data_IF_737213087666
#
_entry.id   IF_737213087666
#
_cell.length_a   1.000
_cell.length_b   1.000
_cell.length_c   1.000
_cell.angle_alpha   90.00
_cell.angle_beta   90.00
_cell.angle_gamma   90.00
#
_symmetry.space_group_name_H-M   'P 1'
#
loop_
_entity.id
_entity.type
_entity.pdbx_description
1 polymer ?
#
# COMPACT_ATOMS: atom_id res chain seq x y z
N UNK A 1 20.31 -41.54 23.89
CA UNK A 1 19.19 -40.98 24.53
C UNK A 1 19.00 -39.21 23.94
N UNK A 2 19.48 -39.11 22.83
CA UNK A 2 19.94 -37.29 22.75
C UNK A 2 18.79 -37.39 21.55
N UNK A 3 18.41 -38.15 20.93
CA UNK A 3 17.36 -37.87 19.24
C UNK A 3 16.17 -36.86 19.40
N UNK A 4 15.17 -37.34 19.82
CA UNK A 4 14.05 -36.76 20.36
C UNK A 4 14.02 -35.19 20.94
N UNK A 5 14.79 -34.59 22.16
CA UNK A 5 14.34 -33.64 22.32
C UNK A 5 15.02 -32.53 21.93
N UNK A 6 16.19 -32.82 20.24
CA UNK A 6 16.85 -31.77 19.98
C UNK A 6 15.80 -31.26 18.71
N UNK A 7 14.93 -32.54 18.53
CA UNK A 7 13.89 -32.00 16.81
C UNK A 7 12.80 -31.08 18.01
N UNK A 8 12.46 -31.21 19.16
CA UNK A 8 11.37 -30.45 19.43
C UNK A 8 11.98 -28.98 19.76
N UNK A 9 13.09 -28.64 20.34
CA UNK A 9 13.63 -27.59 20.66
C UNK A 9 13.29 -26.62 19.82
N UNK A 10 13.46 -26.31 18.36
CA UNK A 10 13.08 -25.39 17.27
C UNK A 10 11.18 -25.12 17.47
N UNK A 11 10.41 -25.95 18.04
CA UNK A 11 9.13 -25.74 17.81
C UNK A 11 8.88 -24.92 19.03
N UNK A 12 9.43 -25.34 19.60
CA UNK A 12 9.20 -25.10 21.64
C UNK A 12 9.49 -23.48 21.68
N UNK A 13 10.89 -23.26 20.60
CA UNK A 13 11.17 -21.75 20.50
C UNK A 13 10.19 -20.32 19.80
N UNK A 14 9.21 -21.42 18.87
CA UNK A 14 8.69 -20.57 18.01
C UNK A 14 7.47 -20.49 18.86
N UNK A 15 7.02 -22.01 19.61
CA UNK A 15 5.38 -21.81 20.42
C UNK A 15 4.94 -20.46 21.07
N UNK A 16 5.84 -19.86 21.53
CA UNK A 16 5.26 -18.59 22.42
C UNK A 16 4.66 -17.89 21.36
N UNK A 17 5.22 -17.02 20.56
CA UNK A 17 4.98 -16.45 19.38
C UNK A 17 4.16 -16.83 18.72
N UNK A 18 3.89 -18.19 17.78
CA UNK A 18 3.16 -19.10 17.29
C UNK A 18 1.82 -18.86 17.68
N UNK A 19 1.62 -19.31 19.56
CA UNK A 19 0.14 -18.86 19.92
C UNK A 19 -0.10 -17.38 20.41
N UNK A 20 0.75 -16.52 20.59
CA UNK A 20 0.41 -15.06 20.20
C UNK A 20 -0.02 -14.76 18.87
N UNK A 21 0.36 -15.38 17.77
CA UNK A 21 -0.28 -14.71 16.45
C UNK A 21 -1.62 -15.47 16.22
N UNK A 22 -1.36 -16.94 16.32
CA UNK A 22 -2.73 -17.28 16.34
C UNK A 22 -4.01 -17.33 16.98
N UNK A 23 -3.81 -16.78 18.34
CA UNK A 23 -4.80 -16.17 19.58
C UNK A 23 -5.28 -14.59 18.73
N UNK A 24 -3.97 -13.75 18.55
CA UNK A 24 -4.63 -12.22 18.37
C UNK A 24 -5.01 -11.94 16.52
N UNK A 25 -4.07 -12.93 15.91
CA UNK A 25 -4.92 -12.99 14.67
C UNK A 25 -5.60 -13.95 13.46
N UNK A 26 -5.58 -14.80 13.90
CA UNK A 26 -6.51 -16.40 13.28
C UNK A 26 -7.71 -16.03 14.34
N UNK A 27 -7.84 -15.97 15.17
CA UNK A 27 -9.16 -15.54 16.28
C UNK A 27 -10.19 -14.77 15.96
N UNK A 28 -9.69 -13.51 15.48
CA UNK A 28 -10.26 -12.80 15.00
C UNK A 28 -10.79 -12.91 13.60
N UNK A 29 -10.01 -13.39 12.85
CA UNK A 29 -10.04 -13.53 11.36
C UNK A 29 -11.29 -14.51 11.24
N UNK A 30 -10.94 -15.99 11.84
CA UNK A 30 -11.83 -17.07 11.91
C UNK A 30 -13.53 -15.79 12.39
N UNK A 31 -13.23 -15.05 13.14
CA UNK A 31 -14.63 -14.91 14.30
C UNK A 31 -15.50 -13.64 13.02
N UNK A 32 -14.26 -12.77 11.99
CA UNK A 32 -14.83 -12.29 11.31
C UNK A 32 -15.67 -13.08 9.74
N UNK A 33 -14.67 -13.79 9.73
CA UNK A 33 -15.50 -15.00 8.19
C UNK A 33 -16.83 -15.30 8.72
N UNK A 34 -17.25 -15.98 10.11
CA UNK A 34 -17.77 -16.21 10.52
C UNK A 34 -19.44 -15.16 10.65
N UNK A 35 -19.07 -13.46 10.81
CA UNK A 35 -19.67 -12.48 10.83
C UNK A 35 -20.28 -12.53 9.65
N UNK A 36 -19.76 -12.44 8.58
CA UNK A 36 -19.50 -12.37 7.21
C UNK A 36 -20.58 -13.20 6.46
N UNK A 37 -20.75 -14.40 7.17
CA UNK A 37 -22.30 -15.48 6.77
C UNK A 37 -23.50 -15.34 7.71
N UNK A 38 -23.41 -14.50 8.85
CA UNK A 38 -24.13 -14.32 9.09
C UNK A 38 -25.43 -12.78 9.09
N UNK A 39 -26.92 -13.49 9.36
CA UNK A 39 -27.72 -12.30 8.61
C UNK A 39 -28.92 -11.62 10.24
N UNK A 40 -28.72 -10.57 10.39
CA UNK A 40 -29.79 -9.92 11.94
C UNK A 40 -29.38 -8.72 11.26
N UNK A 41 -29.48 -8.04 12.75
CA UNK A 41 -29.30 -6.59 12.79
C UNK A 41 -28.91 -6.39 14.58
N UNK A 42 -28.53 -5.45 15.12
CA UNK A 42 -28.18 -5.22 16.34
C UNK A 42 -29.40 -5.01 17.30
N UNK A 43 -30.70 -5.37 16.44
CA UNK A 43 -31.92 -5.48 17.63
C UNK A 43 -32.36 -6.50 17.66
N UNK A 44 -32.61 -7.37 16.58
CA UNK A 44 -32.74 -8.83 16.71
C UNK A 44 -31.98 -9.69 16.99
N UNK A 45 -30.16 -9.45 16.82
CA UNK A 45 -29.29 -9.98 17.25
C UNK A 45 -28.79 -10.68 15.74
N UNK A 46 -27.56 -11.42 15.92
CA UNK A 46 -27.31 -12.21 14.28
C UNK A 46 -27.33 -13.25 14.70
N UNK A 47 -27.90 -13.87 13.50
CA UNK A 47 -27.69 -15.47 13.41
C UNK A 47 -26.85 -16.07 12.04
N UNK A 48 -26.20 -16.96 12.95
CA UNK A 48 -25.17 -17.98 11.62
C UNK A 48 -26.38 -19.04 10.70
N UNK A 49 -26.56 -18.43 9.89
CA UNK A 49 -27.50 -19.02 8.33
C UNK A 49 -26.63 -19.12 7.19
N UNK A 50 -25.12 -19.17 7.68
CA UNK A 50 -24.37 -19.29 6.13
C UNK A 50 -25.02 -18.94 4.93
N UNK A 51 -25.02 -17.20 4.91
CA UNK A 51 -25.73 -16.32 4.04
C UNK A 51 -24.67 -15.53 3.04
N UNK A 52 -24.27 -16.29 2.20
CA UNK A 52 -23.29 -16.33 1.03
C UNK A 52 -24.00 -14.88 0.60
N UNK A 53 -25.10 -15.10 0.29
CA UNK A 53 -25.97 -13.49 -0.44
C UNK A 53 -25.24 -12.15 -0.34
N UNK A 54 -24.48 -11.74 1.14
CA UNK A 54 -23.59 -10.88 1.56
C UNK A 54 -22.75 -10.48 0.54
N UNK A 55 -22.06 -11.98 -0.16
CA UNK A 55 -20.85 -11.44 -1.02
C UNK A 55 -21.22 -11.23 -2.30
N UNK A 56 -22.10 -11.53 -2.49
CA UNK A 56 -23.25 -11.11 -4.43
C UNK A 56 -23.47 -10.01 -3.68
N UNK A 57 -24.40 -9.42 -2.93
CA UNK A 57 -25.40 -8.22 -2.88
C UNK A 57 -24.30 -7.39 -2.57
N UNK A 58 -22.91 -7.46 -1.72
CA UNK A 58 -21.77 -6.29 -1.89
C UNK A 58 -21.65 -5.93 -2.72
N UNK A 59 -20.78 -7.51 -3.37
CA UNK A 59 -20.13 -6.59 -4.95
C UNK A 59 -21.23 -6.13 -6.00
N UNK A 60 -22.52 -6.55 -6.26
CA UNK A 60 -23.23 -5.74 -7.03
C UNK A 60 -23.67 -4.90 -6.64
N UNK A 61 -23.80 -4.39 -5.19
CA UNK A 61 -24.23 -3.05 -4.85
C UNK A 61 -22.91 -1.80 -5.03
N UNK A 62 -21.57 -2.48 -4.70
CA UNK A 62 -20.71 -1.65 -4.59
C UNK A 62 -19.35 -1.77 -5.08
N UNK A 63 -19.19 -2.34 -6.15
CA UNK A 63 -18.47 -2.88 -7.43
C UNK A 63 -17.73 -2.04 -7.94
N UNK A 64 -18.58 -0.67 -8.08
CA UNK A 64 -18.12 0.78 -8.89
C UNK A 64 -16.76 1.11 -7.77
N UNK A 65 -17.09 0.94 -6.48
CA UNK A 65 -16.11 1.43 -5.29
C UNK A 65 -14.71 0.29 -5.19
N UNK A 66 -15.13 -1.11 -5.76
CA UNK A 66 -14.27 -1.83 -5.75
C UNK A 66 -13.31 -1.70 -6.58
N UNK A 67 -13.26 -1.35 -8.15
CA UNK A 67 -12.74 -0.72 -9.11
C UNK A 67 -12.35 0.19 -8.89
N UNK A 68 -12.86 1.54 -8.01
CA UNK A 68 -12.47 2.62 -7.68
C UNK A 68 -10.84 2.51 -7.34
N UNK A 69 -11.77 1.79 -5.77
CA UNK A 69 -10.30 1.40 -4.81
C UNK A 69 -9.03 1.04 -5.40
N UNK A 70 -8.94 -0.19 -6.41
CA UNK A 70 -8.44 -0.50 -7.27
C UNK A 70 -7.47 0.28 -8.49
N UNK A 71 -8.62 1.07 -8.86
CA UNK A 71 -7.49 2.54 -10.17
C UNK A 71 -6.31 3.32 -9.33
N UNK A 72 -7.48 3.55 -7.95
CA UNK A 72 -6.52 4.63 -7.41
C UNK A 72 -5.40 4.22 -6.93
N UNK A 73 -5.47 3.13 -6.00
CA UNK A 73 -4.68 1.96 -5.95
C UNK A 73 -3.59 1.98 -6.34
N UNK A 74 -3.49 1.95 -7.90
CA UNK A 74 -2.67 1.65 -9.13
C UNK A 74 -2.48 2.74 -9.51
N UNK A 75 -2.87 3.63 -9.40
CA UNK A 75 -2.28 5.05 -9.79
C UNK A 75 -1.35 5.78 -8.73
N UNK A 76 -1.84 6.10 -7.60
CA UNK A 76 -1.14 6.34 -6.03
C UNK A 76 0.44 5.27 -6.02
N UNK A 77 0.24 4.18 -6.66
CA UNK A 77 1.53 3.36 -6.79
C UNK A 77 1.97 3.26 -7.74
N UNK A 78 2.07 3.72 -8.96
CA UNK A 78 2.72 4.09 -10.11
C UNK A 78 3.74 5.55 -9.98
N UNK A 79 2.48 6.73 -9.14
CA UNK A 79 3.14 7.86 -8.38
C UNK A 79 4.47 7.59 -7.84
N UNK A 80 4.19 6.82 -6.97
CA UNK A 80 4.76 6.51 -5.86
C UNK A 80 5.94 6.03 -6.43
N UNK A 81 6.38 4.79 -6.99
CA UNK A 81 7.52 4.25 -8.09
C UNK A 81 7.99 5.64 -8.80
N UNK A 82 7.46 6.63 -10.00
CA UNK A 82 7.60 7.73 -10.40
C UNK A 82 8.68 8.53 -9.46
N UNK A 83 8.00 9.17 -8.21
CA UNK A 83 8.99 9.62 -7.44
C UNK A 83 10.02 8.91 -6.23
N UNK A 84 9.41 8.18 -5.74
CA UNK A 84 10.74 7.17 -5.26
C UNK A 84 11.54 6.42 -5.78
N UNK A 85 11.77 5.82 -6.48
CA UNK A 85 12.78 5.14 -7.50
C UNK A 85 13.74 6.50 -7.98
N UNK A 86 13.79 7.59 -8.69
CA UNK A 86 14.86 8.63 -8.75
C UNK A 86 14.97 9.04 -7.09
N UNK A 87 14.65 9.20 -6.03
CA UNK A 87 14.98 9.93 -5.16
C UNK A 87 15.66 8.83 -3.96
N UNK A 88 15.49 7.10 -4.23
CA UNK A 88 16.11 6.25 -3.71
C UNK A 88 17.48 5.77 -4.39
N UNK A 89 17.54 6.14 -5.90
CA UNK A 89 18.34 6.67 -7.28
C UNK A 89 19.45 7.46 -6.39
N UNK A 90 19.10 8.03 -6.58
CA UNK A 90 20.40 9.44 -6.05
C UNK A 90 20.72 9.23 -4.61
N UNK A 91 20.05 8.78 -3.64
CA UNK A 91 20.33 8.49 -2.26
C UNK A 91 21.57 7.45 -1.96
N UNK A 92 21.41 6.35 -2.93
CA UNK A 92 21.76 5.16 -3.20
C UNK A 92 23.43 5.48 -3.43
N UNK A 93 23.12 6.06 -4.48
CA UNK A 93 24.79 6.24 -5.31
C UNK A 93 25.57 7.57 -5.76
N UNK A 94 24.84 8.49 -4.62
CA UNK A 94 25.04 10.36 -5.00
C UNK A 94 24.86 10.50 -3.25
N UNK A 95 24.31 9.44 -2.42
CA UNK A 95 23.85 10.32 -1.30
C UNK A 95 25.53 10.97 -0.19
N UNK A 96 25.90 9.35 -0.83
CA UNK A 96 27.81 9.40 0.05
C UNK A 96 27.77 9.36 1.35
N UNK A 97 28.16 10.15 2.51
CA UNK A 97 28.40 9.99 3.73
C UNK A 97 26.69 10.84 4.58
N UNK A 98 26.07 11.35 3.53
CA UNK A 98 24.77 11.69 4.61
C UNK A 98 23.34 10.64 3.65
N UNK A 99 24.05 9.63 3.76
CA UNK A 99 22.40 8.66 3.32
C UNK A 99 21.53 8.75 3.81
N UNK A 100 22.14 8.25 5.79
CA UNK A 100 21.47 8.05 6.48
C UNK A 100 20.29 9.47 6.93
N UNK A 101 21.00 10.61 6.70
CA UNK A 101 20.19 11.86 7.01
C UNK A 101 19.08 12.04 6.04
N UNK A 102 19.64 11.59 4.49
CA UNK A 102 18.57 11.83 3.59
C UNK A 102 17.27 10.87 3.34
N UNK A 103 17.81 9.95 4.10
CA UNK A 103 16.56 8.98 4.14
C UNK A 103 15.83 9.16 5.80
N UNK A 104 16.45 9.64 6.77
CA UNK A 104 16.07 10.31 7.72
C UNK A 104 14.98 11.29 7.49
N UNK A 105 15.16 12.64 6.30
CA UNK A 105 14.74 13.89 6.23
C UNK A 105 13.45 12.73 5.21
N UNK A 106 13.82 11.80 4.60
CA UNK A 106 12.03 11.07 3.34
C UNK A 106 11.36 10.08 4.86
N UNK A 107 11.56 10.05 5.55
CA UNK A 107 10.48 9.18 6.81
C UNK A 107 10.16 10.47 7.83
N UNK A 108 11.24 12.07 8.00
CA UNK A 108 10.57 12.68 8.91
C UNK A 108 9.28 13.02 8.99
N UNK A 109 8.55 13.35 7.93
CA UNK A 109 6.72 13.65 7.58
C UNK A 109 6.00 12.50 8.52
N UNK A 110 6.77 11.11 8.58
CA UNK A 110 5.93 9.92 8.87
C UNK A 110 6.20 9.65 10.17
N UNK A 111 6.57 10.57 11.17
CA UNK A 111 6.43 11.10 12.62
C UNK A 111 4.75 11.73 12.87
N UNK A 112 4.83 12.71 12.28
CA UNK A 112 3.51 13.13 12.40
C UNK A 112 2.14 11.80 11.63
N UNK A 113 0.99 12.45 12.80
CA UNK A 113 -0.21 11.32 12.60
C UNK A 113 -0.44 11.64 11.45
N UNK A 114 -1.03 10.26 10.73
CA UNK A 114 -1.60 9.96 9.52
C UNK A 114 -2.59 11.23 9.23
N UNK A 115 -3.86 11.50 10.37
CA UNK A 115 -5.11 11.85 9.40
C UNK A 115 -4.73 13.47 9.59
N UNK A 116 -3.52 13.70 10.56
CA UNK A 116 -3.19 15.36 10.37
C UNK A 116 -2.30 15.70 8.93
N UNK A 117 -1.64 14.83 8.21
CA UNK A 117 -0.82 15.07 7.42
C UNK A 117 -1.72 15.14 6.35
N UNK A 118 -2.55 14.29 6.11
CA UNK A 118 -4.19 14.28 5.33
C UNK A 118 -4.79 15.91 5.51
N UNK A 119 -5.38 16.24 6.70
CA UNK A 119 -5.51 17.15 6.55
C UNK A 119 -5.04 18.32 6.03
N UNK A 120 -3.38 18.49 6.61
CA UNK A 120 -2.47 19.42 5.79
C UNK A 120 -2.88 19.34 4.72
N UNK A 121 -2.56 18.15 3.86
CA UNK A 121 -3.02 18.03 2.41
C UNK A 121 -4.04 18.60 1.68
N UNK A 122 -4.83 18.65 2.57
CA UNK A 122 -6.16 18.96 2.57
C UNK A 122 -6.27 20.76 2.24
N UNK A 123 -5.71 21.29 3.40
CA UNK A 123 -5.53 22.90 3.30
C UNK A 123 -4.61 23.35 2.37
N UNK A 124 -3.59 22.73 1.62
CA UNK A 124 -2.54 22.50 0.59
C UNK A 124 -3.31 22.78 -0.74
N UNK A 125 -4.30 21.87 -1.00
CA UNK A 125 -5.03 21.43 -2.45
C UNK A 125 -6.11 22.48 -1.73
N UNK A 126 -6.99 23.18 -1.22
CA UNK A 126 -7.61 23.61 -1.32
C UNK A 126 -7.52 25.23 -2.17
N UNK A 127 -8.84 26.14 -2.83
CA UNK A 127 -8.38 26.56 -3.77
C UNK A 127 -7.95 27.79 -3.65
N UNK A 128 -7.92 28.05 -2.42
CA UNK A 128 -7.32 29.51 -1.50
C UNK A 128 -6.18 28.94 -0.90
N UNK A 129 -5.26 27.80 -1.09
CA UNK A 129 -4.46 27.32 -0.23
C UNK A 129 -3.16 28.20 -0.18
N UNK A 130 -2.06 27.38 0.17
CA UNK A 130 -0.94 28.12 -0.13
C UNK A 130 -0.14 27.79 -1.72
N UNK A 131 -1.19 27.31 -1.96
CA UNK A 131 0.18 26.64 -3.29
C UNK A 131 -1.02 26.88 -4.36
N UNK A 132 -2.14 26.94 -4.12
CA UNK A 132 -3.28 26.84 -6.11
C UNK A 132 -3.53 28.61 -5.75
N UNK A 133 -3.81 29.13 -4.09
CA UNK A 133 -4.01 30.43 -4.74
C UNK A 133 -3.01 31.81 -5.04
N UNK A 134 -1.65 31.20 -5.17
CA UNK A 134 -0.77 32.23 -5.75
C UNK A 134 -0.79 32.07 -7.17
N UNK A 135 -0.86 30.92 -7.48
CA UNK A 135 -0.66 30.14 -9.01
C UNK A 135 -1.80 30.90 -9.74
N UNK A 136 -3.15 30.69 -9.20
CA UNK A 136 -4.41 31.30 -9.11
C UNK A 136 -4.19 33.18 -9.78
N UNK A 137 -3.75 33.21 -8.62
CA UNK A 137 -3.08 35.33 -8.22
C UNK A 137 -2.51 35.17 -9.46
N UNK A 138 -1.87 34.95 -9.67
CA UNK A 138 -0.53 34.82 -11.22
C UNK A 138 -1.04 34.47 -12.35
N UNK A 139 -2.29 33.90 -12.74
CA UNK A 139 -3.26 33.58 -13.86
C UNK A 139 -2.57 32.30 -14.41
N UNK A 140 -1.57 31.40 -13.85
CA UNK A 140 -0.81 30.28 -14.12
C UNK A 140 -1.75 28.87 -14.07
N UNK A 141 -3.16 29.20 -13.50
CA UNK A 141 -3.96 28.42 -13.09
C UNK A 141 -5.72 28.92 -13.48
N UNK A 142 -6.94 28.49 -14.17
CA UNK A 142 -8.16 29.23 -14.24
C UNK A 142 -8.62 29.23 -12.97
N UNK A 143 -9.37 30.29 -13.24
CA UNK A 143 -10.13 30.63 -12.20
C UNK A 143 -11.09 29.79 -11.38
N UNK A 144 -11.83 28.89 -12.35
CA UNK A 144 -12.61 27.24 -11.87
C UNK A 144 -12.22 26.49 -11.62
N UNK A 145 -10.55 26.42 -11.58
CA UNK A 145 -9.20 25.22 -11.63
C UNK A 145 -9.62 24.62 -9.83
N UNK A 146 -9.96 23.51 -9.40
CA UNK A 146 -9.89 23.18 -8.19
C UNK A 146 -9.86 21.44 -8.41
N UNK A 147 -8.82 21.47 -7.18
CA UNK A 147 -8.32 19.49 -7.27
C UNK A 147 -9.05 18.60 -5.93
N UNK A 148 -9.29 19.47 -4.83
CA UNK A 148 -9.82 19.32 -4.07
C UNK A 148 -11.80 18.65 -4.42
N UNK A 149 -11.82 17.21 -3.32
CA UNK A 149 -13.22 16.46 -4.15
C UNK A 149 -13.19 16.06 -5.69
N UNK A 150 -11.70 15.72 -5.95
CA UNK A 150 -11.42 15.11 -7.25
C UNK A 150 -10.51 13.70 -6.97
N UNK A 151 -10.54 12.62 -7.97
CA UNK A 151 -10.23 11.49 -7.75
C UNK A 151 -8.36 11.51 -7.98
N UNK A 152 -7.93 13.13 -8.61
CA UNK A 152 -6.92 13.64 -8.81
C UNK A 152 -5.98 13.59 -7.35
N UNK A 153 -6.94 14.66 -6.29
CA UNK A 153 -6.86 15.02 -5.05
C UNK A 153 -5.94 13.44 -4.35
N UNK A 154 -7.48 12.67 -4.33
CA UNK A 154 -7.10 11.45 -3.41
C UNK A 154 -5.92 11.07 -3.97
N UNK A 155 -5.53 10.27 -5.16
CA UNK A 155 -4.07 9.87 -5.48
C UNK A 155 -3.37 10.59 -5.50
N UNK A 156 -3.17 12.14 -5.47
CA UNK A 156 -2.26 12.75 -4.56
C UNK A 156 -1.54 12.73 -3.29
N UNK A 157 -3.05 11.90 -2.33
CA UNK A 157 -2.59 12.08 -1.56
C UNK A 157 -2.33 10.99 -0.59
N UNK A 158 -2.62 9.73 -0.89
CA UNK A 158 -2.46 8.50 -1.04
C UNK A 158 -0.67 8.29 -1.70
N UNK A 159 -0.40 8.99 -3.00
CA UNK A 159 1.00 8.97 -2.68
C UNK A 159 1.77 9.11 -1.55
N UNK A 160 1.38 11.01 -1.83
CA UNK A 160 2.87 11.65 -0.14
C UNK A 160 2.43 10.81 0.88
N UNK A 161 1.30 10.09 1.28
CA UNK A 161 1.16 9.44 2.41
C UNK A 161 1.81 7.96 2.57
N UNK A 162 1.80 7.26 1.44
CA UNK A 162 2.62 5.76 0.93
C UNK A 162 4.03 6.09 0.50
N UNK A 163 4.53 6.82 -0.48
CA UNK A 163 5.77 7.58 -0.79
C UNK A 163 7.21 6.40 0.19
N UNK A 164 7.26 6.74 1.62
CA UNK A 164 8.00 6.07 1.79
C UNK A 164 8.36 4.21 1.96
N UNK A 165 6.84 3.75 1.73
CA UNK A 165 6.60 1.98 1.65
C UNK A 165 7.20 1.93 0.92
N UNK A 166 7.13 2.80 -0.78
CA UNK A 166 8.11 2.59 -1.80
C UNK A 166 9.46 2.57 -1.84
N UNK A 167 9.44 3.91 -1.63
CA UNK A 167 11.26 4.44 -1.41
C UNK A 167 12.10 3.45 -0.77
N UNK A 168 11.71 3.01 0.53
CA UNK A 168 12.86 2.25 1.40
C UNK A 168 13.25 0.97 1.21
N UNK A 169 12.27 -0.03 0.11
CA UNK A 169 12.37 -1.08 0.09
C UNK A 169 13.19 -0.78 -1.72
N UNK A 170 13.13 -0.12 -2.36
CA UNK A 170 13.61 0.67 -3.41
C UNK A 170 14.62 0.81 -3.35
N UNK A 171 15.32 1.90 -1.86
CA UNK A 171 16.55 1.78 -1.66
C UNK A 171 17.45 0.90 -1.29
N UNK A 172 17.10 0.17 -0.38
CA UNK A 172 17.71 -1.07 -0.23
C UNK A 172 18.56 -2.13 -1.04
N UNK A 173 17.15 -2.15 -2.04
CA UNK A 173 17.78 -3.21 -3.20
C UNK A 173 18.72 -1.98 -3.99
N UNK A 174 19.10 -1.22 -4.25
CA UNK A 174 19.79 -0.37 -4.89
C UNK A 174 21.15 -0.37 -4.08
N UNK A 175 21.31 -0.25 -3.11
CA UNK A 175 22.44 -0.19 -2.09
C UNK A 175 22.89 -1.21 -1.66
N UNK A 176 22.25 -2.75 -2.11
CA UNK A 176 23.06 -3.94 -2.38
C UNK A 176 23.49 -3.92 -3.78
N UNK A 177 22.95 -3.42 -4.62
CA UNK A 177 24.02 -3.24 -6.17
C UNK A 177 25.21 -3.25 -6.35
N UNK A 178 26.09 -4.13 -6.13
CA UNK A 178 28.23 -4.02 -6.29
C UNK A 178 28.14 -3.11 -7.22
N UNK A 179 28.87 -1.88 -6.68
CA UNK A 179 29.45 -1.17 -7.85
C UNK A 179 30.39 -1.40 -9.12
N UNK A 180 30.67 -2.52 -8.76
CA UNK A 180 31.62 -2.96 -9.59
C UNK A 180 30.95 -3.79 -11.26
N UNK A 181 29.70 -4.31 -10.57
CA UNK A 181 29.15 -4.77 -11.77
C UNK A 181 28.68 -2.90 -12.78
N UNK A 182 28.45 -2.63 -12.07
CA UNK A 182 28.03 -1.32 -12.93
C UNK A 182 29.08 -0.35 -13.54
N UNK A 183 30.44 -0.43 -12.78
CA UNK A 183 31.56 -0.31 -13.69
C UNK A 183 32.26 -1.06 -14.51
N UNK A 184 31.95 -2.68 -14.39
CA UNK A 184 32.25 -3.72 -15.50
C UNK A 184 31.40 -3.34 -16.78
N UNK A 185 29.81 -2.71 -16.89
CA UNK A 185 29.19 -2.51 -17.72
C UNK A 185 29.64 -1.11 -18.48
N UNK A 186 30.47 -0.14 -17.89
CA UNK A 186 30.75 0.71 -18.44
C UNK A 186 32.03 0.20 -19.28
N UNK A 187 33.29 -0.40 -18.84
CA UNK A 187 34.38 -1.28 -19.24
C UNK A 187 34.02 -2.06 -20.71
N UNK A 188 32.68 -2.46 -20.87
CA UNK A 188 32.01 -2.80 -21.96
C UNK A 188 31.24 -1.74 -22.89
N UNK A 189 31.59 -0.76 -22.69
CA UNK A 189 30.95 0.67 -23.47
C UNK A 189 29.78 0.78 -23.38
N UNK A 190 28.96 0.27 -22.08
CA UNK A 190 27.53 0.39 -22.03
C UNK A 190 27.40 2.15 -21.69
N UNK A 191 26.30 2.61 -22.58
CA UNK A 191 26.06 4.18 -21.95
C UNK A 191 25.53 4.12 -20.41
N UNK A 192 25.35 5.42 -19.55
CA UNK A 192 24.83 5.37 -18.49
C UNK A 192 23.38 4.86 -18.76
N UNK A 193 22.28 5.36 -19.63
CA UNK A 193 21.02 5.05 -19.68
C UNK A 193 21.34 3.28 -19.68
N UNK A 194 21.67 2.81 -20.58
CA UNK A 194 21.86 1.51 -20.99
C UNK A 194 22.63 0.61 -19.66
N UNK A 195 23.57 1.09 -18.92
CA UNK A 195 23.95 0.62 -17.29
C UNK A 195 22.85 0.60 -16.91
N UNK A 196 22.09 1.77 -16.63
CA UNK A 196 20.69 1.80 -16.14
C UNK A 196 20.03 0.60 -16.04
N UNK A 197 19.54 0.74 -17.41
CA UNK A 197 18.25 -0.37 -17.67
C UNK A 197 18.67 -1.48 -17.97
N UNK A 198 19.92 -2.00 -18.26
CA UNK A 198 20.13 -3.83 -17.63
C UNK A 198 20.86 -3.93 -16.97
N UNK A 199 21.61 -3.37 -16.08
CA UNK A 199 21.76 -3.62 -14.60
C UNK A 199 21.30 -3.37 -13.93
N UNK A 200 21.05 -1.82 -13.43
CA UNK A 200 20.84 -1.67 -11.98
C UNK A 200 19.14 -1.50 -12.39
N UNK A 201 18.67 -1.42 -12.97
CA UNK A 201 16.92 -1.49 -12.90
C UNK A 201 16.78 -2.89 -12.60
N UNK A 202 17.31 -4.18 -13.54
CA UNK A 202 16.95 -5.49 -12.91
C UNK A 202 17.25 -5.75 -11.86
N UNK A 203 18.54 -5.52 -11.56
CA UNK A 203 19.09 -5.59 -9.93
C UNK A 203 17.99 -4.90 -9.15
N UNK A 204 17.80 -3.86 -9.06
CA UNK A 204 16.80 -3.51 -7.89
C UNK A 204 15.40 -3.64 -8.37
N UNK A 205 14.95 -4.61 -9.43
CA UNK A 205 13.26 -4.53 -9.35
C UNK A 205 12.83 -5.73 -8.17
N UNK A 206 13.80 -6.44 -7.30
CA UNK A 206 13.02 -7.17 -6.15
C UNK A 206 12.61 -6.02 -4.83
N UNK A 207 13.20 -4.94 -5.11
CA UNK A 207 12.76 -3.94 -4.15
C UNK A 207 11.94 -3.20 -4.47
N UNK A 208 11.51 -3.19 -5.84
CA UNK A 208 10.38 -2.27 -6.24
C UNK A 208 9.06 -3.03 -5.85
N UNK A 209 9.25 -4.42 -6.35
CA UNK A 209 8.50 -5.33 -6.31
C UNK A 209 7.45 -5.76 -4.70
N UNK A 210 8.77 -4.93 -3.53
CA UNK A 210 8.51 -5.24 -2.39
C UNK A 210 7.77 -4.05 -2.16
N UNK A 211 8.45 -3.18 -2.55
CA UNK A 211 7.25 -1.58 -2.24
C UNK A 211 6.38 -1.33 -3.30
N UNK A 212 6.26 -2.06 -4.36
CA UNK A 212 4.60 -2.04 -4.70
C UNK A 212 3.75 -2.56 -3.64
N UNK A 213 3.77 -3.85 -3.67
CA UNK A 213 2.93 -4.59 -2.42
C UNK A 213 2.55 -3.83 -1.16
N UNK A 214 4.03 -3.33 -0.39
CA UNK A 214 3.89 -2.47 0.72
C UNK A 214 2.93 -1.01 0.56
N UNK A 215 2.46 -0.75 -0.77
CA UNK A 215 2.20 0.82 -1.22
C UNK A 215 1.06 0.43 -1.46
N UNK A 216 0.64 -0.87 -2.58
CA UNK A 216 -0.58 -0.82 -3.35
C UNK A 216 -1.78 -1.52 -2.21
N UNK A 217 -1.29 -2.25 -1.32
CA UNK A 217 -2.71 -3.13 -0.89
C UNK A 217 -2.86 -2.12 -0.02
N UNK A 218 -2.07 -1.44 1.42
CA UNK A 218 -2.61 -0.17 2.19
C UNK A 218 -3.22 0.81 1.72
N UNK A 219 -3.16 0.94 0.42
CA UNK A 219 -3.62 1.91 -0.68
C UNK A 219 -5.07 1.89 -0.90
N UNK A 220 -5.13 0.72 -1.22
CA UNK A 220 -6.13 0.39 -1.85
C UNK A 220 -7.53 0.27 -0.98
N UNK A 221 -7.05 -0.05 -0.06
CA UNK A 221 -8.24 0.09 1.60
C UNK A 221 -8.60 0.97 2.13
N UNK A 222 -7.41 2.07 1.92
CA UNK A 222 -7.88 3.49 2.75
C UNK A 222 -9.22 3.69 2.50
N UNK A 223 -9.43 4.79 3.47
CA UNK A 223 -10.54 5.61 3.31
C UNK A 223 -10.73 6.78 4.07
N UNK A 224 -9.69 7.08 4.97
CA UNK A 224 -9.19 8.32 5.38
C UNK A 224 -8.78 9.69 3.91
N UNK A 225 -7.84 9.00 2.62
CA UNK A 225 -7.67 9.88 1.92
C UNK A 225 -8.97 10.69 1.21
N UNK A 226 -9.72 8.83 1.20
CA UNK A 226 -10.82 9.01 0.10
C UNK A 226 -12.03 10.16 0.60
N UNK A 227 -11.91 10.01 2.24
CA UNK A 227 -13.68 10.71 2.85
C UNK A 227 -12.49 12.31 2.44
N UNK A 228 -11.48 12.54 2.72
CA UNK A 228 -10.88 14.34 3.41
C UNK A 228 -10.72 14.42 2.18
N UNK A 229 -10.37 14.25 1.26
CA UNK A 229 -9.94 14.68 -0.06
C UNK A 229 -10.21 14.05 -1.40
N UNK A 230 -11.38 13.31 -1.54
CA UNK A 230 -11.95 12.93 -2.69
C UNK A 230 -13.85 13.78 -2.56
N UNK A 231 -14.06 14.00 -1.53
CA UNK A 231 -15.24 14.00 -1.44
C UNK A 231 -16.27 12.48 -1.56
N UNK A 232 -17.91 13.20 -2.29
CA UNK A 232 -19.00 11.91 -1.59
C UNK A 232 -19.04 11.72 -2.99
N UNK A 233 -18.20 11.61 -3.88
CA UNK A 233 -18.09 10.95 -5.59
C UNK A 233 -17.16 10.33 -5.78
N UNK A 234 -16.21 10.97 -5.01
CA UNK A 234 -15.09 9.62 -4.95
C UNK A 234 -14.70 8.54 -3.48
N UNK A 235 -15.56 8.42 -3.19
CA UNK A 235 -15.64 6.84 -2.40
C UNK A 235 -14.63 5.85 -2.71
N UNK A 236 -14.00 5.33 -1.90
CA UNK A 236 -13.55 3.88 -2.00
C UNK A 236 -13.69 3.18 -1.14
N UNK A 237 -13.83 1.60 -1.10
CA UNK A 237 -14.36 0.59 -0.72
C UNK A 237 -14.50 0.55 0.52
N UNK A 238 -12.69 1.16 1.29
CA UNK A 238 -12.63 1.07 2.62
C UNK A 238 -13.73 2.44 3.45
N UNK A 239 -14.24 3.32 2.47
CA UNK A 239 -15.17 4.30 3.27
C UNK A 239 -16.20 3.69 3.15
N UNK A 240 -16.94 2.62 2.36
CA UNK A 240 -18.22 1.71 2.82
C UNK A 240 -17.92 1.11 3.84
N UNK A 241 -17.06 -0.16 3.89
CA UNK A 241 -16.78 -0.70 5.04
C UNK A 241 -17.00 0.13 6.60
N UNK A 242 -16.52 1.32 6.29
CA UNK A 242 -17.04 1.87 7.72
C UNK A 242 -17.91 2.30 7.86
N UNK A 243 -18.14 2.43 6.95
CA UNK A 243 -19.87 3.72 7.02
C UNK A 243 -20.91 2.11 7.58
N UNK A 244 -20.47 0.77 6.50
CA UNK A 244 -21.54 0.00 6.48
C UNK A 244 -21.32 -1.03 8.71
N UNK A 245 -20.18 -0.56 8.79
CA UNK A 245 -19.29 -1.31 10.31
C UNK A 245 -20.09 0.15 11.19
N UNK A 246 -19.65 1.25 10.87
CA UNK A 246 -20.19 2.23 12.30
C UNK A 246 -21.55 3.02 12.07
N UNK A 247 -21.89 3.20 11.08
CA UNK A 247 -22.83 3.98 10.78
C UNK A 247 -24.32 3.19 10.45
N UNK A 248 -24.06 2.22 9.75
CA UNK A 248 -25.49 0.85 9.73
C UNK A 248 -25.18 0.33 10.79
N UNK A 249 -23.90 -0.29 11.76
CA UNK A 249 -24.31 -1.05 12.21
C UNK A 249 -24.41 -2.86 11.53
N UNK A 250 -24.32 -2.25 10.02
CA UNK A 250 -24.17 -4.07 9.33
C UNK A 250 -22.84 -4.61 9.24
N UNK A 251 -22.74 -5.37 10.36
CA UNK A 251 -21.10 -6.48 10.77
C UNK A 251 -21.32 -7.06 9.80
N UNK A 252 -22.37 -8.37 9.05
CA UNK A 252 -21.87 -9.06 8.66
C UNK A 252 -21.58 -8.75 6.74
N UNK A 253 -22.29 -7.66 6.80
CA UNK A 253 -21.90 -6.89 5.10
C UNK A 253 -20.34 -6.29 5.06
N UNK A 254 -20.37 -5.39 6.06
CA UNK A 254 -19.02 -4.70 6.02
C UNK A 254 -18.12 -6.00 6.31
N UNK A 255 -17.93 -7.05 7.12
CA UNK A 255 -17.08 -8.29 7.20
C UNK A 255 -17.02 -8.41 5.84
N UNK A 256 -17.90 -9.46 4.91
CA UNK A 256 -18.37 -9.27 3.81
C UNK A 256 -17.26 -8.98 2.66
N UNK A 257 -17.69 -7.47 2.77
CA UNK A 257 -16.58 -6.15 1.70
C UNK A 257 -15.44 -6.57 2.35
N UNK A 258 -15.04 -6.60 3.60
CA UNK A 258 -13.61 -6.75 4.00
C UNK A 258 -13.42 -8.14 3.61
N UNK A 259 -13.84 -9.28 3.45
CA UNK A 259 -12.99 -10.61 2.86
C UNK A 259 -13.17 -10.36 1.44
N UNK A 260 -14.12 -9.52 0.62
CA UNK A 260 -14.23 -9.88 -0.58
C UNK A 260 -13.05 -8.80 -1.25
N UNK A 261 -12.50 -7.59 -0.37
CA UNK A 261 -11.19 -7.10 -1.14
C UNK A 261 -10.03 -7.89 -0.39
N UNK A 262 -9.89 -8.28 0.43
CA UNK A 262 -8.85 -9.33 1.28
C UNK A 262 -8.47 -10.45 -0.05
N UNK A 263 -9.67 -10.65 -0.83
CA UNK A 263 -9.69 -12.07 -1.61
C UNK A 263 -8.99 -11.40 -3.36
N UNK A 264 -9.57 -10.24 -3.67
CA UNK A 264 -9.27 -9.52 -4.41
C UNK A 264 -7.63 -9.25 -4.39
N UNK A 265 -7.32 -8.34 -3.45
CA UNK A 265 -6.40 -7.93 -3.32
C UNK A 265 -5.11 -9.58 -3.41
N UNK A 266 -5.18 -10.45 -2.36
CA UNK A 266 -4.55 -11.86 -2.51
C UNK A 266 -4.16 -11.80 -4.40
N UNK A 267 -5.97 -12.21 -5.07
CA UNK A 267 -5.49 -12.75 -6.45
C UNK A 267 -4.44 -11.90 -6.99
N UNK A 268 -4.69 -10.64 -6.77
CA UNK A 268 -3.86 -9.45 -7.77
C UNK A 268 -2.68 -10.01 -6.94
N UNK A 269 -1.77 -10.00 -5.70
CA UNK A 269 -0.43 -10.22 -5.46
C UNK A 269 0.10 -11.64 -5.86
N UNK A 270 -1.03 -12.65 -5.58
CA UNK A 270 -0.44 -13.91 -6.61
C UNK A 270 0.06 -13.87 -7.91
N UNK A 271 -0.75 -13.40 -8.64
CA UNK A 271 -0.54 -12.65 -9.92
C UNK A 271 0.38 -12.08 -10.20
N UNK A 272 0.51 -11.05 -9.80
CA UNK A 272 1.95 -10.73 -9.75
C UNK A 272 3.11 -11.05 -9.60
N UNK A 273 3.05 -11.63 -8.02
CA UNK A 273 4.37 -12.25 -7.58
C UNK A 273 4.32 -13.68 -8.91
N UNK A 274 3.62 -14.03 -9.57
CA UNK A 274 3.95 -15.28 -10.84
C UNK A 274 4.08 -14.80 -11.72
N UNK A 275 4.08 -13.78 -12.03
CA UNK A 275 4.84 -12.69 -13.41
C UNK A 275 5.35 -12.03 -13.60
N UNK A 276 6.48 -11.98 -12.13
CA UNK A 276 7.91 -11.63 -11.85
C UNK A 276 8.98 -12.66 -11.42
N UNK A 277 8.30 -13.89 -11.84
CA UNK A 277 9.07 -14.81 -11.65
C UNK A 277 9.80 -15.13 -10.10
N UNK A 278 9.18 -15.77 -9.28
CA UNK A 278 9.68 -15.72 -7.96
C UNK A 278 10.22 -16.52 -7.49
N UNK A 279 11.03 -17.26 -8.54
CA UNK A 279 12.52 -17.70 -8.60
C UNK A 279 13.96 -17.44 -8.01
N UNK A 280 13.98 -15.85 -8.99
CA UNK A 280 14.80 -15.05 -8.90
C UNK A 280 14.41 -13.79 -7.43
N UNK A 281 13.52 -13.90 -6.99
CA UNK A 281 12.96 -13.05 -5.68
C UNK A 281 13.44 -14.16 -4.37
N UNK A 282 13.27 -15.30 -4.76
CA UNK A 282 13.60 -16.31 -3.82
C UNK A 282 14.50 -16.56 -3.30
N UNK A 283 15.69 -16.52 -4.37
CA UNK A 283 16.86 -17.13 -4.36
C UNK A 283 17.87 -15.73 -4.07
N UNK A 284 17.41 -14.39 -3.83
CA UNK A 284 18.14 -13.27 -3.93
C UNK A 284 17.90 -12.86 -1.99
N UNK A 285 16.97 -13.85 -1.72
CA UNK A 285 16.40 -13.70 -0.17
C UNK A 285 16.97 -14.90 0.30
N UNK A 286 17.25 -15.60 -0.19
CA UNK A 286 17.90 -16.75 0.42
C UNK A 286 19.56 -17.09 0.87
N UNK A 287 20.76 -15.71 -0.32
CA UNK A 287 21.73 -15.47 0.44
C UNK A 287 22.48 -14.20 0.40
#
# INVERSE_FOLDING_TARGET
>A
MGGARGRLAPYLMILPGGLWLAAFFLVPLVLMVSLSLQTGNLIDGFQQTLHWQNYTDGLSTYGDKFVRSLWYGLLATIACIVLAYPAAYWIAFRGGRAKSTYLFMLLLPYFVSFILRTVSWKLVLTDNGPILGPLRDHGVLPQGFHILDTGAAVVSGLAYNFLPFMALPIYVALERVDPRVVEAAYDLYASRTQAFLRVILPLSLPGVFAGVIMTFVPVSSDYVNAEVLGGPQNTMIGNVIQTEYFNNSAYPMASALSFALMAILLVGIFAYARTLGTQDVLEAAGR
#
